data_IF_521483085346
#
_entry.id   IF_521483085346
#
_cell.length_a   1.000
_cell.length_b   1.000
_cell.length_c   1.000
_cell.angle_alpha   90.00
_cell.angle_beta   90.00
_cell.angle_gamma   90.00
#
_symmetry.space_group_name_H-M   'P 1'
#
loop_
_entity.id
_entity.type
_entity.pdbx_description
1 polymer ?
#
# COMPACT_ATOMS: atom_id res chain seq x y z
N UNK A 1 21.32 12.37 -4.99
CA UNK A 1 20.04 11.26 -4.90
C UNK A 1 18.87 12.06 -5.41
N UNK A 2 18.02 10.99 -6.12
CA UNK A 2 16.95 11.65 -6.88
C UNK A 2 15.49 11.54 -5.73
N UNK A 3 14.67 12.52 -5.58
CA UNK A 3 13.27 12.13 -5.02
C UNK A 3 12.26 11.66 -5.66
N UNK A 4 11.94 10.61 -4.73
CA UNK A 4 10.77 9.64 -5.38
C UNK A 4 9.27 10.44 -4.05
N UNK A 5 8.30 10.81 -4.78
CA UNK A 5 6.46 11.21 -4.78
C UNK A 5 5.95 10.13 -5.26
N UNK A 6 5.15 9.58 -4.17
CA UNK A 6 4.05 8.70 -3.37
C UNK A 6 2.65 9.51 -3.33
N UNK A 7 2.13 9.53 -4.71
CA UNK A 7 1.23 9.85 -4.34
C UNK A 7 -0.56 9.13 -4.52
N UNK A 8 -1.02 9.16 -3.28
CA UNK A 8 -2.03 7.70 -3.16
C UNK A 8 -3.19 8.60 -3.72
N UNK A 9 -3.89 7.35 -4.02
CA UNK A 9 -5.25 8.21 -4.82
C UNK A 9 -6.73 7.53 -3.74
N UNK A 10 -5.74 5.85 -3.57
CA UNK A 10 -7.13 5.27 -3.19
C UNK A 10 -6.88 3.93 -2.37
N UNK A 11 -7.28 2.92 -1.74
CA UNK A 11 -7.37 1.63 -0.55
C UNK A 11 -8.75 1.12 -1.21
N UNK A 12 -8.73 0.08 -1.82
CA UNK A 12 -9.69 -0.65 -1.66
C UNK A 12 -9.43 -2.35 -1.11
N UNK A 13 -9.79 -2.53 -0.10
CA UNK A 13 -9.93 -3.95 0.65
C UNK A 13 -10.84 -5.05 0.64
N UNK A 14 -10.50 -6.38 0.23
CA UNK A 14 -11.70 -7.16 -0.26
C UNK A 14 -11.29 -7.08 -2.10
N UNK A 15 -10.16 -6.85 -2.44
CA UNK A 15 -10.01 -7.28 -3.84
C UNK A 15 -9.92 -8.97 -3.52
N UNK A 16 -10.87 -9.62 -3.71
CA UNK A 16 -11.02 -10.88 -3.53
C UNK A 16 -10.71 -10.99 -5.55
N UNK A 17 -9.50 -11.19 -5.51
CA UNK A 17 -8.88 -11.92 -7.13
C UNK A 17 -10.11 -11.73 -8.19
N UNK A 18 -10.23 -11.06 -9.37
CA UNK A 18 -11.66 -11.44 -10.50
C UNK A 18 -10.28 -13.15 -10.89
N UNK A 19 -11.68 -13.76 -10.06
CA UNK A 19 -10.81 -15.68 -10.13
C UNK A 19 -10.15 -15.74 -9.20
N UNK A 20 -9.89 -16.08 -7.65
CA UNK A 20 -9.67 -16.41 -6.46
C UNK A 20 -10.54 -17.17 -5.04
N UNK A 21 -10.29 -18.12 -5.30
CA UNK A 21 -11.39 -18.64 -3.86
C UNK A 21 -10.61 -18.42 -2.26
N UNK A 22 -9.11 -18.01 -2.59
CA UNK A 22 -8.37 -17.68 -0.98
C UNK A 22 -8.90 -16.97 -0.12
N UNK A 23 -9.34 -17.10 0.89
CA UNK A 23 -9.61 -16.44 2.37
C UNK A 23 -9.11 -15.53 2.52
N UNK A 24 -8.39 -14.40 1.67
CA UNK A 24 -6.87 -13.57 2.20
C UNK A 24 -7.77 -12.29 1.95
N UNK A 25 -7.60 -11.51 3.02
CA UNK A 25 -7.92 -10.21 2.82
C UNK A 25 -6.76 -9.35 2.38
N UNK A 26 -6.92 -8.92 0.92
CA UNK A 26 -5.78 -8.21 0.03
C UNK A 26 -6.53 -7.15 0.12
N UNK A 27 -5.54 -5.81 0.77
CA UNK A 27 -6.43 -4.71 -0.01
C UNK A 27 -5.52 -3.88 -1.62
N UNK A 28 -5.81 -3.11 -1.90
CA UNK A 28 -4.95 -2.91 -2.97
C UNK A 28 -4.99 -1.31 -2.88
N UNK A 29 -3.63 -0.50 -2.82
CA UNK A 29 -3.43 0.75 -2.71
C UNK A 29 -2.90 1.40 -3.84
N UNK A 30 -3.78 2.16 -4.43
CA UNK A 30 -3.78 2.92 -5.98
C UNK A 30 -2.92 4.24 -5.80
N UNK A 31 -1.81 4.69 -6.30
CA UNK A 31 -0.89 5.88 -6.50
C UNK A 31 -0.89 6.27 -7.82
N UNK A 32 -0.16 7.46 -7.63
CA UNK A 32 1.25 7.65 -9.01
C UNK A 32 2.07 7.81 -8.00
N UNK A 33 3.63 7.23 -9.13
CA UNK A 33 5.08 7.61 -8.44
C UNK A 33 5.20 8.72 -9.78
N UNK A 34 6.24 9.92 -8.98
CA UNK A 34 6.66 10.94 -9.57
C UNK A 34 8.19 10.81 -9.66
N UNK A 35 8.95 10.74 -10.28
CA UNK A 35 10.46 10.54 -10.26
C UNK A 35 11.28 11.83 -11.09
N UNK A 36 11.87 12.32 -10.86
CA UNK A 36 12.73 13.70 -11.79
C UNK A 36 11.76 13.72 -12.54
N UNK A 37 10.48 14.67 -12.12
CA UNK A 37 9.82 15.34 -13.14
C UNK A 37 8.41 14.31 -13.84
N UNK A 38 9.06 13.15 -14.15
CA UNK A 38 8.40 12.23 -14.77
C UNK A 38 6.94 11.16 -13.72
N UNK A 39 6.09 11.54 -14.54
CA UNK A 39 5.00 10.65 -13.67
C UNK A 39 4.43 9.66 -14.30
N UNK A 40 4.21 8.79 -13.34
CA UNK A 40 3.75 6.99 -13.84
C UNK A 40 2.32 7.44 -12.42
N UNK A 41 1.45 6.90 -13.63
CA UNK A 41 0.05 6.99 -12.96
C UNK A 41 -0.53 5.86 -13.18
N UNK A 42 -1.71 5.21 -12.75
CA UNK A 42 -2.36 4.18 -12.63
C UNK A 42 -1.34 2.85 -11.81
N UNK A 43 -0.41 3.24 -10.75
CA UNK A 43 0.01 2.14 -10.23
C UNK A 43 -0.59 1.60 -9.69
N UNK A 44 -0.39 0.41 -8.54
CA UNK A 44 -1.15 -0.13 -7.78
C UNK A 44 -0.07 -1.46 -6.92
N UNK A 45 -0.37 -1.02 -5.46
CA UNK A 45 0.63 -2.29 -4.38
C UNK A 45 -0.79 -2.99 -3.67
N UNK A 46 -0.35 -4.45 -3.67
CA UNK A 46 -1.33 -5.08 -3.04
C UNK A 46 -0.53 -5.46 -1.61
N UNK A 47 -1.23 -5.31 -0.65
CA UNK A 47 -1.20 -5.27 0.59
C UNK A 47 -1.88 -6.68 1.64
N UNK A 48 -0.67 -7.48 1.88
CA UNK A 48 -1.63 -8.42 2.86
C UNK A 48 -1.29 -8.71 4.34
N UNK A 49 -2.35 -8.60 4.67
CA UNK A 49 -1.72 -9.15 6.54
C UNK A 49 -1.93 -10.70 6.52
N UNK A 50 -1.01 -10.69 7.74
CA UNK A 50 -0.65 -12.13 8.29
C UNK A 50 -1.94 -12.64 8.73
N UNK A 51 -2.06 -14.03 8.43
CA UNK A 51 -3.39 -14.73 9.13
C UNK A 51 -3.34 -14.27 10.94
N UNK A 52 -4.23 -14.32 11.34
CA UNK A 52 -4.15 -13.94 13.17
C UNK A 52 -3.27 -13.11 13.96
N UNK A 53 -2.46 -11.97 12.66
CA UNK A 53 -2.02 -11.17 13.20
C UNK A 53 -2.67 -9.28 13.45
N UNK A 54 -2.69 -9.12 14.47
CA UNK A 54 -2.76 -7.37 14.42
C UNK A 54 -3.30 -6.30 13.56
N UNK A 55 -4.58 -5.67 12.92
CA UNK A 55 -4.31 -4.46 12.37
C UNK A 55 -3.49 -3.61 12.66
N UNK A 56 -3.18 -3.13 13.86
CA UNK A 56 -2.46 -2.08 14.10
C UNK A 56 -0.62 -2.38 13.82
N UNK A 57 0.13 -3.13 14.18
CA UNK A 57 1.45 -3.84 14.59
C UNK A 57 1.78 -5.22 13.69
N UNK A 58 0.23 -5.71 12.72
CA UNK A 58 0.96 -7.11 12.31
C UNK A 58 1.50 -7.43 11.45
N UNK A 59 2.46 -8.33 11.27
CA UNK A 59 2.77 -8.04 10.05
C UNK A 59 2.31 -8.16 8.92
N UNK A 60 2.73 -7.31 8.04
CA UNK A 60 2.23 -7.13 6.20
C UNK A 60 3.12 -7.30 5.09
N UNK A 61 2.50 -8.20 4.32
CA UNK A 61 3.38 -8.30 3.05
C UNK A 61 2.89 -7.32 2.14
N UNK A 62 3.73 -6.63 1.77
CA UNK A 62 3.21 -5.45 0.03
C UNK A 62 3.82 -5.98 -1.15
N UNK A 63 3.67 -6.20 -2.06
CA UNK A 63 3.77 -6.55 -3.36
C UNK A 63 4.82 -5.37 -3.81
N UNK A 64 5.24 -5.35 -5.26
CA UNK A 64 6.22 -4.48 -5.64
C UNK A 64 5.26 -3.46 -6.48
N UNK A 65 5.31 -2.55 -7.19
CA UNK A 65 4.40 -1.84 -7.46
C UNK A 65 4.24 -2.62 -8.67
N UNK A 66 2.85 -2.42 -9.28
CA UNK A 66 1.87 -3.03 -10.42
C UNK A 66 1.73 -2.06 -11.34
N UNK A 67 1.31 -1.83 -12.88
CA UNK A 67 0.51 -0.76 -13.65
C UNK A 67 1.95 -0.58 -14.96
N UNK A 68 2.22 0.62 -14.89
CA UNK A 68 2.73 1.15 -16.04
C UNK A 68 4.52 0.90 -15.55
N UNK A 69 4.93 0.37 -16.70
CA UNK A 69 6.21 -0.16 -16.66
C UNK A 69 7.38 1.14 -15.93
N UNK A 70 7.19 1.19 -14.69
CA UNK A 70 8.51 1.86 -14.19
C UNK A 70 9.86 1.30 -14.30
N UNK A 71 10.74 1.30 -15.37
CA UNK A 71 11.86 0.72 -14.87
C UNK A 71 13.38 1.67 -14.37
N UNK A 72 12.86 2.12 -13.70
CA UNK A 72 13.66 3.56 -13.35
C UNK A 72 14.23 3.10 -11.73
N UNK A 73 15.07 3.49 -10.96
CA UNK A 73 16.29 3.41 -9.85
C UNK A 73 14.72 3.33 -8.51
N UNK A 74 14.67 2.24 -7.50
CA UNK A 74 13.89 2.43 -6.72
C UNK A 74 13.94 1.86 -5.41
N UNK A 75 14.42 2.55 -4.15
CA UNK A 75 14.05 2.15 -2.88
C UNK A 75 13.05 1.69 -2.51
N UNK A 76 13.06 0.24 -2.70
CA UNK A 76 11.70 -0.70 -2.06
C UNK A 76 11.72 -0.63 -0.76
N UNK A 77 12.66 -0.58 0.07
CA UNK A 77 12.48 -0.44 1.44
C UNK A 77 11.69 0.81 1.56
N UNK A 78 11.80 1.80 1.27
CA UNK A 78 11.62 3.34 1.11
C UNK A 78 10.07 3.45 0.94
N UNK A 79 9.61 2.83 -0.44
CA UNK A 79 8.40 2.15 -0.83
C UNK A 79 7.32 1.13 -0.23
N UNK A 80 8.28 0.82 0.67
CA UNK A 80 7.44 -0.25 1.58
C UNK A 80 6.91 0.53 2.75
N UNK A 81 7.78 1.39 3.59
CA UNK A 81 7.19 2.43 4.57
C UNK A 81 6.85 3.00 4.79
N UNK A 82 6.28 3.75 3.15
CA UNK A 82 5.20 4.23 2.62
C UNK A 82 4.02 3.82 2.28
N UNK A 83 3.89 2.76 1.67
CA UNK A 83 2.71 1.57 1.57
C UNK A 83 2.07 1.72 3.19
N UNK A 84 2.83 1.11 3.58
CA UNK A 84 2.42 0.20 5.39
C UNK A 84 2.16 1.82 5.69
N UNK A 85 2.52 3.03 5.81
CA UNK A 85 2.23 3.97 6.69
C UNK A 85 0.52 4.95 5.74
N UNK A 86 0.73 4.65 4.84
CA UNK A 86 -0.96 4.78 4.39
C UNK A 86 -1.94 4.05 4.69
N UNK A 87 -1.32 2.84 4.30
CA UNK A 87 -2.46 1.54 4.85
C UNK A 87 -2.87 1.97 6.05
N UNK A 88 -2.09 1.92 7.47
CA UNK A 88 -2.56 1.94 8.66
C UNK A 88 -3.03 3.19 9.05
N UNK A 89 -3.07 4.51 8.21
CA UNK A 89 -3.72 5.82 8.48
C UNK A 89 -4.84 5.27 8.04
N UNK A 90 -5.75 4.20 7.66
CA UNK A 90 -6.80 4.33 6.90
C UNK A 90 -7.48 3.23 7.56
N UNK A 91 -6.86 1.96 8.16
CA UNK A 91 -6.63 0.83 8.75
C UNK A 91 -6.28 0.73 10.35
N UNK A 92 -6.84 0.84 11.70
CA UNK A 92 -6.12 0.53 12.67
C UNK A 92 -6.47 1.51 13.81
N UNK A 93 -5.92 1.45 15.21
CA UNK A 93 -6.15 1.90 16.19
C UNK A 93 -6.15 3.73 16.53
N UNK A 94 -4.62 3.83 15.60
CA UNK A 94 -4.75 5.63 15.39
C UNK A 94 -4.99 5.72 13.87
N UNK A 95 -6.06 4.92 12.98
CA UNK A 95 -6.47 5.21 11.72
C UNK A 95 -7.84 6.40 12.08
N UNK A 96 -7.70 7.40 10.92
CA UNK A 96 -8.95 8.69 10.69
C UNK A 96 -10.08 7.64 10.28
N UNK A 97 -10.07 6.87 9.36
CA UNK A 97 -10.97 6.05 8.49
C UNK A 97 -11.93 5.18 9.42
N UNK A 98 -11.13 3.39 9.84
CA UNK A 98 -11.51 2.96 10.10
C UNK A 98 -10.79 2.64 11.76
N UNK A 99 -11.25 2.81 12.51
CA UNK A 99 -10.47 2.60 14.36
C UNK A 99 -10.99 1.18 14.73
N UNK A 100 -9.71 0.61 14.52
CA UNK A 100 -9.85 -0.60 15.32
C UNK A 100 -9.05 -0.90 16.82
N UNK A 101 -9.98 -0.99 17.76
CA UNK A 101 -9.13 -1.06 19.11
C UNK A 101 -8.58 -2.32 18.85
N UNK A 102 -6.92 -2.39 19.48
CA UNK A 102 -6.04 -3.26 20.03
C UNK A 102 -6.73 -4.58 20.72
N UNK A 103 -8.11 -4.69 21.25
CA UNK A 103 -8.55 -5.60 21.97
C UNK A 103 -9.85 -6.34 21.03
N UNK A 104 -10.08 -6.17 19.89
CA UNK A 104 -10.95 -6.21 18.61
C UNK A 104 -10.66 -7.45 17.74
N UNK A 105 -11.47 -8.21 18.20
CA UNK A 105 -11.24 -9.82 17.31
C UNK A 105 -12.43 -9.67 16.81
N UNK A 106 -11.99 -10.96 15.42
CA UNK A 106 -13.18 -11.17 14.52
C UNK A 106 -13.92 -10.21 13.96
N UNK A 107 -13.41 -9.28 13.65
CA UNK A 107 -13.89 -8.33 12.62
C UNK A 107 -13.62 -8.72 10.99
N UNK A 108 -14.62 -8.67 10.22
CA UNK A 108 -14.41 -8.40 9.00
C UNK A 108 -14.98 -7.42 7.97
N UNK A 109 -13.69 -7.10 7.05
CA UNK A 109 -14.05 -5.65 6.35
C UNK A 109 -14.47 -6.34 4.98
N UNK A 110 -15.48 -5.79 4.29
CA UNK A 110 -15.51 -6.28 2.93
C UNK A 110 -16.11 -4.97 2.11
N UNK A 111 -15.33 -4.78 0.73
CA UNK A 111 -15.96 -4.28 -0.18
C UNK A 111 -15.88 -2.74 0.21
N UNK A 112 -15.05 -2.70 0.96
CA UNK A 112 -14.41 -1.09 1.68
C UNK A 112 -13.64 -0.38 0.60
N UNK A 113 -13.93 1.03 -0.05
CA UNK A 113 -13.11 1.64 -0.91
C UNK A 113 -13.05 2.88 0.07
N UNK A 114 -11.47 3.19 0.12
CA UNK A 114 -11.11 4.27 0.82
C UNK A 114 -10.73 5.21 -0.46
N UNK A 115 -11.15 6.40 -0.72
CA UNK A 115 -10.31 7.83 -1.74
C UNK A 115 -10.13 8.81 -0.58
N UNK A 116 -8.46 8.47 -0.36
CA UNK A 116 -7.98 9.40 0.21
C UNK A 116 -6.71 9.74 -0.09
N UNK A 117 -6.50 11.29 -0.38
CA UNK A 117 -5.33 11.54 -1.00
C UNK A 117 -4.17 12.08 -0.08
N UNK A 118 -3.24 11.61 0.15
CA UNK A 118 -1.68 11.72 1.07
C UNK A 118 -0.42 11.54 -0.39
N UNK A 119 0.15 12.04 0.34
CA UNK A 119 1.56 12.76 -0.38
C UNK A 119 2.92 12.04 0.56
N UNK A 120 3.26 10.90 -0.20
CA UNK A 120 5.05 10.70 0.82
C UNK A 120 5.86 10.38 -0.14
N UNK A 121 7.05 11.62 0.24
CA UNK A 121 8.09 11.62 -0.36
C UNK A 121 9.27 10.32 -0.03
N UNK A 122 10.23 9.93 -0.72
CA UNK A 122 11.52 9.49 0.02
C UNK A 122 12.61 9.92 -1.06
N UNK A 123 14.26 9.37 -0.70
CA UNK A 123 15.37 8.90 -1.82
C UNK A 123 15.50 7.75 -2.15
N UNK A 124 15.56 7.83 -3.22
CA UNK A 124 15.92 7.33 -4.41
C UNK A 124 17.59 6.81 -4.42
N UNK A 125 17.98 5.65 -3.60
CA UNK A 125 19.31 5.87 -4.10
C UNK A 125 19.89 4.95 -5.79
N UNK A 126 20.96 5.13 -6.08
CA UNK A 126 21.33 4.94 -6.98
C UNK A 126 21.66 2.94 -8.09
N UNK A 127 21.01 2.04 -6.58
CA UNK A 127 21.07 0.93 -7.04
C UNK A 127 19.89 0.77 -8.33
N UNK A 128 20.46 0.38 -9.45
CA UNK A 128 19.60 -0.76 -10.07
C UNK A 128 18.95 -1.61 -9.54
N UNK A 129 18.33 -1.63 -8.49
CA UNK A 129 17.24 -3.07 -8.77
C UNK A 129 16.63 -3.41 -9.98
N UNK A 130 16.85 -4.27 -10.49
CA UNK A 130 16.35 -5.04 -11.75
C UNK A 130 15.19 -6.16 -10.80
N UNK A 131 13.62 -5.74 -11.41
CA UNK A 131 12.73 -6.52 -11.18
C UNK A 131 12.26 -7.90 -11.76
#
# INVERSE_FOLDING_TARGET
MAKARLIFEKCIQDSQGYGSDDEHMVSRIFFTLEVEGKRYNGLHADVKQTVGSTYEDGPIEISSPKGASYKGQFNYEAFCAAIEKYYRSLVGSSATVIRIGSTARDIRMRNNIFQRQEVAEFEISGADVAW
#
